data_IF_233957833106
#
_entry.id   IF_233957833106
#
_cell.length_a   1.000
_cell.length_b   1.000
_cell.length_c   1.000
_cell.angle_alpha   90.00
_cell.angle_beta   90.00
_cell.angle_gamma   90.00
#
_symmetry.space_group_name_H-M   'P 1'
#
loop_
_entity.id
_entity.type
_entity.pdbx_description
1 polymer ?
#
# COMPACT_ATOMS: atom_id res chain seq x y z
N UNK A 1 20.14 -35.19 39.57
CA UNK A 1 21.49 -34.30 38.85
C UNK A 1 20.29 -33.34 38.16
N UNK A 2 20.29 -31.79 38.66
CA UNK A 2 19.63 -30.97 37.53
C UNK A 2 20.47 -30.36 36.58
N UNK A 3 20.24 -30.95 35.55
CA UNK A 3 20.83 -29.91 34.69
C UNK A 3 19.85 -28.24 34.42
N UNK A 4 20.16 -27.62 34.55
CA UNK A 4 19.75 -25.93 34.26
C UNK A 4 20.01 -25.94 32.83
N UNK A 5 19.22 -25.64 32.09
CA UNK A 5 19.29 -25.43 31.06
C UNK A 5 19.56 -23.83 31.04
N UNK A 6 20.85 -23.20 30.91
CA UNK A 6 20.91 -21.59 30.73
C UNK A 6 20.33 -21.98 28.95
N UNK A 7 19.48 -20.76 29.65
CA UNK A 7 19.36 -19.81 27.97
C UNK A 7 20.26 -18.83 27.78
N UNK A 8 20.96 -18.91 26.98
CA UNK A 8 21.60 -17.88 26.22
C UNK A 8 20.60 -17.00 26.03
N UNK A 9 20.44 -16.02 26.41
CA UNK A 9 19.89 -14.78 26.48
C UNK A 9 20.70 -13.85 24.86
N UNK A 10 20.06 -14.49 23.99
CA UNK A 10 21.22 -13.70 22.71
C UNK A 10 20.75 -12.46 22.84
N UNK A 11 21.32 -11.30 22.88
CA UNK A 11 20.76 -10.34 22.74
C UNK A 11 20.22 -9.85 21.21
N UNK A 12 19.26 -9.42 21.16
CA UNK A 12 17.97 -8.97 20.05
C UNK A 12 18.11 -7.63 19.71
N UNK A 13 18.43 -7.06 18.58
CA UNK A 13 18.85 -5.70 18.36
C UNK A 13 17.56 -5.58 17.34
N UNK A 14 16.71 -4.64 17.25
CA UNK A 14 15.62 -3.97 16.41
C UNK A 14 15.93 -3.04 16.00
N UNK A 15 16.37 -2.56 15.02
CA UNK A 15 16.53 -1.61 14.29
C UNK A 15 15.29 -0.81 13.81
N UNK A 16 14.79 0.59 14.07
CA UNK A 16 13.17 0.97 13.87
C UNK A 16 13.79 2.29 12.97
N UNK A 17 13.03 2.48 12.17
CA UNK A 17 13.20 3.50 11.39
C UNK A 17 12.03 4.29 11.09
N UNK A 18 12.34 5.73 10.98
CA UNK A 18 10.94 6.83 10.47
C UNK A 18 11.27 7.60 9.57
N UNK A 19 10.03 7.71 8.17
CA UNK A 19 10.53 8.53 7.15
C UNK A 19 9.92 10.04 8.10
N UNK A 20 10.63 11.09 8.22
CA UNK A 20 10.23 12.53 8.58
C UNK A 20 10.07 13.28 7.32
N UNK A 21 9.96 12.81 5.87
CA UNK A 21 9.79 13.59 4.55
C UNK A 21 8.40 14.38 4.38
N UNK A 22 7.43 13.83 5.11
CA UNK A 22 6.05 14.36 5.21
C UNK A 22 5.78 16.06 6.53
N UNK A 23 6.81 15.73 7.10
CA UNK A 23 6.60 16.72 8.16
C UNK A 23 8.13 17.75 8.48
N UNK A 24 8.16 19.04 8.75
CA UNK A 24 9.30 19.76 9.44
C UNK A 24 10.14 19.09 10.61
N UNK A 25 11.14 18.52 10.61
CA UNK A 25 11.99 17.90 11.80
C UNK A 25 11.88 19.13 12.80
N UNK A 26 11.58 18.95 14.26
CA UNK A 26 12.37 19.52 15.16
C UNK A 26 13.17 19.95 15.58
N UNK A 27 13.74 21.10 15.82
CA UNK A 27 15.14 21.71 16.39
C UNK A 27 15.78 20.35 17.30
N UNK A 28 14.98 20.00 17.92
CA UNK A 28 15.74 19.02 19.33
C UNK A 28 15.65 17.28 18.64
N UNK A 29 15.28 17.34 16.94
CA UNK A 29 15.43 16.45 16.31
C UNK A 29 13.96 15.16 16.35
N UNK A 30 14.96 14.05 16.38
CA UNK A 30 13.61 12.50 16.35
C UNK A 30 14.52 11.84 17.79
N UNK A 31 13.19 11.83 17.81
CA UNK A 31 13.16 10.26 19.42
C UNK A 31 12.23 8.96 19.19
N UNK A 32 12.13 7.88 19.93
CA UNK A 32 11.33 7.15 19.69
C UNK A 32 11.51 7.14 21.45
N UNK A 33 10.31 6.88 21.78
CA UNK A 33 9.43 6.42 22.87
C UNK A 33 8.45 4.84 23.25
N UNK A 34 8.66 4.46 24.52
CA UNK A 34 7.74 2.81 24.19
C UNK A 34 8.50 2.32 25.78
N UNK A 35 7.43 0.98 25.66
CA UNK A 35 7.63 0.00 26.94
C UNK A 35 9.17 -0.45 26.71
N UNK A 36 10.02 -0.53 26.32
CA UNK A 36 11.20 -0.83 26.39
C UNK A 36 12.19 -0.21 26.83
N UNK A 37 12.15 1.20 27.33
CA UNK A 37 12.74 1.89 27.75
C UNK A 37 12.12 2.83 29.00
N UNK A 38 10.85 2.56 29.32
CA UNK A 38 9.75 3.56 30.41
C UNK A 38 9.38 4.77 29.80
N UNK A 39 8.93 4.69 28.58
CA UNK A 39 8.50 6.21 27.95
C UNK A 39 9.26 7.59 28.35
N UNK A 40 10.50 7.32 28.30
CA UNK A 40 11.23 8.34 28.49
C UNK A 40 11.46 8.91 26.97
N UNK A 41 10.63 10.24 26.53
CA UNK A 41 10.42 11.14 25.70
C UNK A 41 12.10 11.46 24.83
N UNK A 42 12.50 11.53 26.13
CA UNK A 42 13.86 12.07 25.09
C UNK A 42 15.48 11.25 25.48
N UNK A 43 14.74 9.96 25.79
CA UNK A 43 15.92 8.54 26.28
C UNK A 43 16.44 8.20 25.01
N UNK A 44 15.53 8.20 23.72
CA UNK A 44 16.03 7.19 22.98
C UNK A 44 16.18 8.36 21.20
N UNK A 45 17.09 8.39 20.95
CA UNK A 45 17.30 9.80 19.87
C UNK A 45 17.55 8.91 18.36
N UNK A 46 17.04 9.37 17.46
CA UNK A 46 17.31 8.84 16.11
C UNK A 46 18.37 9.78 15.55
N UNK A 47 18.91 8.89 14.53
CA UNK A 47 19.68 9.98 13.81
C UNK A 47 19.73 9.46 12.33
N UNK A 48 19.89 10.31 11.41
CA UNK A 48 19.47 10.53 9.77
C UNK A 48 21.10 11.17 9.25
N UNK A 49 21.71 10.25 9.29
CA UNK A 49 23.10 10.20 9.18
C UNK A 49 23.59 10.19 7.72
N UNK A 50 22.86 10.15 6.26
CA UNK A 50 23.24 10.06 5.32
C UNK A 50 22.41 11.51 4.59
N UNK A 51 21.16 11.74 5.75
CA UNK A 51 20.52 12.88 5.14
C UNK A 51 19.12 13.00 4.18
N UNK A 52 18.55 11.10 3.73
CA UNK A 52 17.11 11.25 2.84
C UNK A 52 16.42 11.20 4.11
N UNK A 53 16.47 11.56 4.62
CA UNK A 53 15.23 12.41 5.96
C UNK A 53 14.54 10.51 6.66
N UNK A 54 15.06 10.01 6.36
CA UNK A 54 14.69 8.37 7.32
C UNK A 54 15.82 8.39 8.56
N UNK A 55 14.86 8.51 9.73
CA UNK A 55 15.81 8.53 11.06
C UNK A 55 16.10 7.08 11.63
N UNK A 56 16.87 7.04 12.31
CA UNK A 56 16.86 5.45 12.49
C UNK A 56 17.93 5.38 13.99
N UNK A 57 17.18 3.98 14.85
CA UNK A 57 17.75 4.10 15.77
C UNK A 57 18.12 2.80 15.56
N UNK A 58 19.27 1.78 16.55
CA UNK A 58 19.20 0.57 16.97
C UNK A 58 18.66 0.10 18.66
N UNK A 59 17.39 -0.50 18.85
CA UNK A 59 17.46 -0.20 20.32
C UNK A 59 17.99 -1.93 20.78
N UNK A 60 18.52 -2.07 22.10
CA UNK A 60 18.66 -3.45 22.53
C UNK A 60 17.43 -3.67 23.16
N UNK A 61 16.71 -5.24 22.23
CA UNK A 61 15.90 -5.90 22.89
C UNK A 61 15.70 -7.17 24.19
N UNK A 62 16.78 -7.22 24.41
CA UNK A 62 17.46 -8.17 25.02
C UNK A 62 16.45 -8.42 26.65
N UNK A 63 16.98 -7.24 27.00
CA UNK A 63 16.53 -7.16 28.39
C UNK A 63 14.30 -7.04 28.40
N UNK A 64 14.04 -7.06 27.48
CA UNK A 64 12.14 -7.48 27.25
C UNK A 64 11.88 -8.41 27.75
N UNK A 65 10.97 -8.37 28.76
CA UNK A 65 10.41 -9.70 29.03
C UNK A 65 9.04 -9.87 28.42
N UNK A 66 8.77 -8.89 27.64
CA UNK A 66 6.84 -8.92 27.60
C UNK A 66 6.75 -9.56 25.81
N UNK A 67 6.31 -10.06 25.30
CA UNK A 67 5.97 -10.74 24.26
C UNK A 67 6.15 -9.50 22.82
N UNK A 68 5.39 -8.03 23.52
CA UNK A 68 4.93 -7.59 22.44
C UNK A 68 5.30 -5.88 23.17
N UNK A 69 5.68 -5.07 22.22
CA UNK A 69 6.06 -3.73 23.01
C UNK A 69 5.38 -2.68 22.39
N UNK A 70 5.48 -1.70 22.84
CA UNK A 70 4.69 -0.26 22.11
C UNK A 70 5.40 0.68 22.65
N UNK A 71 4.76 1.46 21.06
CA UNK A 71 6.24 2.89 21.06
C UNK A 71 5.58 3.84 20.49
N UNK A 72 6.03 4.87 20.63
CA UNK A 72 6.05 6.08 19.58
C UNK A 72 7.20 7.00 19.34
N UNK A 73 6.66 7.22 17.81
CA UNK A 73 8.10 8.05 17.27
C UNK A 73 7.61 9.78 18.05
N UNK A 74 8.55 10.40 18.01
CA UNK A 74 8.41 11.58 18.50
C UNK A 74 9.27 13.02 18.07
N UNK A 75 8.69 13.69 17.36
CA UNK A 75 9.38 15.23 16.66
C UNK A 75 9.84 16.09 17.68
N UNK A 76 10.77 15.71 17.98
CA UNK A 76 11.31 16.29 19.27
C UNK A 76 12.10 15.24 20.26
N UNK A 77 12.08 15.75 21.50
CA UNK A 77 12.35 15.44 22.90
C UNK A 77 11.18 15.37 23.93
N UNK A 78 10.28 16.03 23.84
CA UNK A 78 8.62 15.85 24.61
C UNK A 78 7.20 15.60 24.35
N UNK A 79 6.59 14.94 25.09
CA UNK A 79 5.40 14.55 24.79
C UNK A 79 4.73 15.89 24.44
N UNK A 80 3.72 15.53 23.46
CA UNK A 80 2.64 16.60 22.44
C UNK A 80 2.97 16.84 21.03
N UNK A 81 4.15 16.18 20.80
CA UNK A 81 4.73 16.07 19.77
C UNK A 81 4.98 14.93 19.02
N UNK A 82 4.74 13.70 19.91
CA UNK A 82 4.72 12.08 19.24
C UNK A 82 3.49 12.26 18.80
N UNK A 83 3.80 11.02 17.48
CA UNK A 83 3.02 10.63 16.41
C UNK A 83 1.17 10.01 17.08
N UNK A 84 0.61 10.17 16.27
CA UNK A 84 -0.89 9.13 16.38
C UNK A 84 -1.20 8.50 14.95
N UNK A 85 -0.77 6.84 15.47
CA UNK A 85 -1.31 6.16 14.38
C UNK A 85 -2.59 5.76 14.79
N UNK A 86 -3.61 5.76 13.94
CA UNK A 86 -4.77 5.69 13.87
C UNK A 86 -5.21 4.01 13.15
N UNK A 87 -4.65 3.58 12.39
CA UNK A 87 -4.55 2.59 11.65
C UNK A 87 -3.99 1.00 12.48
N UNK A 88 -5.22 0.47 12.41
CA UNK A 88 -5.04 -0.83 13.45
C UNK A 88 -4.45 -1.87 13.02
N UNK A 89 -3.61 -1.36 11.40
CA UNK A 89 -2.15 -2.47 11.31
C UNK A 89 -1.32 -2.42 11.65
N UNK A 90 -0.73 -1.62 12.80
CA UNK A 90 0.68 -1.08 13.49
C UNK A 90 0.16 -0.04 14.66
N UNK A 91 -1.14 0.30 14.71
CA UNK A 91 -1.36 0.86 16.16
C UNK A 91 -2.30 0.39 16.51
N UNK A 92 -2.78 1.21 17.73
CA UNK A 92 -4.36 0.83 18.36
C UNK A 92 -4.23 -0.61 19.31
N UNK A 93 -3.24 -1.07 19.29
CA UNK A 93 -3.71 -2.43 19.71
C UNK A 93 -3.84 -2.08 21.42
N UNK A 94 -4.13 -3.39 22.10
CA UNK A 94 -3.91 -3.59 23.59
C UNK A 94 -4.28 -2.21 24.43
N UNK A 95 -5.26 -1.74 23.78
CA UNK A 95 -5.86 -0.48 24.43
C UNK A 95 -5.15 0.53 24.43
N UNK A 96 -3.82 0.76 24.04
CA UNK A 96 -3.23 2.31 23.46
C UNK A 96 -3.24 2.16 22.26
N UNK A 97 -4.26 4.08 22.35
CA UNK A 97 -5.08 3.88 21.63
C UNK A 97 -4.37 4.77 19.84
N UNK A 98 -3.20 4.83 19.86
CA UNK A 98 -2.44 5.46 19.24
C UNK A 98 -0.83 4.76 19.15
N UNK A 99 -0.34 4.02 19.64
CA UNK A 99 0.68 3.66 19.94
C UNK A 99 1.12 2.62 19.13
N UNK A 100 2.29 2.52 18.60
CA UNK A 100 2.44 1.61 17.34
C UNK A 100 3.29 0.15 18.56
N UNK A 101 2.78 -1.25 17.73
CA UNK A 101 3.26 -2.07 18.34
C UNK A 101 4.14 -3.26 17.55
N UNK A 102 4.72 -4.06 18.35
CA UNK A 102 5.90 -4.78 17.37
C UNK A 102 5.93 -6.21 18.34
N UNK A 103 5.45 -7.31 18.13
CA UNK A 103 5.77 -8.47 18.45
C UNK A 103 7.62 -8.66 18.56
N UNK A 104 8.20 -8.91 19.89
CA UNK A 104 9.76 -8.62 19.89
C UNK A 104 9.85 -10.10 19.03
N UNK A 105 11.44 -9.49 18.02
CA UNK A 105 11.51 -10.83 17.22
C UNK A 105 12.27 -11.58 18.17
N UNK A 106 13.03 -13.09 17.93
CA UNK A 106 14.20 -13.84 18.32
C UNK A 106 15.16 -13.98 17.82
N UNK A 107 15.64 -12.72 16.74
CA UNK A 107 16.81 -12.70 15.87
C UNK A 107 16.48 -11.20 15.87
N UNK A 108 18.09 -10.55 15.34
CA UNK A 108 18.13 -9.37 15.06
C UNK A 108 17.43 -8.72 13.90
N UNK A 109 16.71 -7.97 13.92
CA UNK A 109 15.64 -7.37 12.84
C UNK A 109 15.67 -5.64 12.25
N UNK A 110 15.35 -5.41 11.38
CA UNK A 110 15.63 -4.31 10.38
C UNK A 110 14.11 -4.16 9.83
N UNK A 111 13.79 -3.41 10.78
CA UNK A 111 11.88 -2.63 10.32
C UNK A 111 11.97 -1.70 9.08
N UNK A 112 11.00 -1.81 8.20
CA UNK A 112 11.40 -0.91 7.03
C UNK A 112 10.84 0.29 8.22
N UNK A 113 11.53 1.39 6.53
CA UNK A 113 10.77 3.04 7.28
C UNK A 113 9.42 2.83 7.19
N UNK A 114 8.76 3.63 8.04
CA UNK A 114 7.33 4.01 7.87
C UNK A 114 7.46 5.25 8.11
N UNK A 115 6.37 6.08 7.16
CA UNK A 115 6.30 7.50 7.15
C UNK A 115 5.57 8.36 8.91
N UNK A 116 5.80 9.19 9.15
CA UNK A 116 5.79 9.70 10.69
C UNK A 116 3.80 10.02 11.05
N UNK A 117 3.31 8.93 11.77
CA UNK A 117 2.38 9.00 12.08
C UNK A 117 1.36 7.76 11.18
N UNK A 118 2.11 7.26 9.99
CA UNK A 118 1.72 5.96 9.19
C UNK A 118 2.00 5.01 8.99
N UNK A 119 1.19 3.64 9.25
CA UNK A 119 1.53 2.59 8.72
C UNK A 119 2.55 2.27 7.63
N UNK A 120 2.76 2.63 6.74
CA UNK A 120 3.39 2.62 5.38
C UNK A 120 4.42 3.31 5.25
N UNK A 121 4.96 3.32 3.84
CA UNK A 121 6.08 4.36 3.56
C UNK A 121 5.37 5.85 3.30
N UNK A 122 6.24 6.74 3.19
CA UNK A 122 5.87 8.29 2.43
C UNK A 122 5.40 8.41 1.26
N UNK A 123 6.32 7.53 0.50
CA UNK A 123 5.72 7.50 -0.82
C UNK A 123 4.79 6.42 -1.06
N UNK A 124 4.09 5.75 0.02
CA UNK A 124 3.21 4.74 -0.57
C UNK A 124 1.90 5.15 -0.31
N UNK A 125 0.73 4.45 -0.92
CA UNK A 125 -0.39 4.84 -0.30
C UNK A 125 -0.86 3.09 -0.19
N UNK A 126 -2.45 2.99 0.01
CA UNK A 126 -2.98 2.02 0.30
C UNK A 126 -3.96 1.50 -0.98
N UNK A 127 -3.78 0.19 -1.46
CA UNK A 127 -5.14 -0.19 -2.34
C UNK A 127 -5.73 -1.07 -1.78
N UNK A 128 -7.23 -1.44 -2.12
CA UNK A 128 -8.03 -2.62 -1.69
C UNK A 128 -8.09 -2.86 -2.95
N UNK A 129 -7.71 -3.86 -3.25
CA UNK A 129 -7.83 -4.90 -4.53
C UNK A 129 -9.45 -5.96 -4.19
N UNK A 130 -10.12 -6.18 -5.57
CA UNK A 130 -11.55 -6.61 -5.46
C UNK A 130 -11.13 -7.78 -6.53
N UNK A 131 -11.87 -9.06 -6.35
CA UNK A 131 -11.91 -9.77 -7.30
C UNK A 131 -13.07 -10.74 -6.93
N UNK A 132 -13.87 -11.12 -8.06
CA UNK A 132 -15.17 -11.77 -7.68
C UNK A 132 -15.09 -12.94 -8.77
N UNK A 133 -15.60 -13.91 -7.89
CA UNK A 133 -15.25 -15.20 -8.21
C UNK A 133 -16.98 -16.28 -8.63
N UNK A 134 -17.53 -15.65 -8.81
CA UNK A 134 -19.11 -15.74 -9.12
C UNK A 134 -18.76 -16.89 -10.30
N UNK A 135 -18.07 -16.58 -11.33
CA UNK A 135 -18.35 -17.78 -12.34
C UNK A 135 -16.46 -18.52 -12.46
N UNK A 136 -16.16 -18.60 -11.29
CA UNK A 136 -15.05 -19.72 -10.73
C UNK A 136 -14.52 -20.35 -9.58
N UNK A 137 -14.39 -21.79 -9.73
CA UNK A 137 -14.21 -22.37 -8.67
C UNK A 137 -12.70 -21.84 -8.06
N UNK A 138 -13.31 -21.61 -6.83
CA UNK A 138 -11.96 -21.27 -5.57
C UNK A 138 -10.64 -22.10 -5.51
N UNK A 139 -9.97 -22.09 -5.76
CA UNK A 139 -8.99 -23.65 -5.48
C UNK A 139 -8.90 -23.70 -3.94
N UNK A 140 -8.52 -24.64 -3.37
CA UNK A 140 -8.37 -24.98 -2.39
C UNK A 140 -7.09 -24.05 -1.58
N UNK A 141 -5.83 -23.31 -2.00
CA UNK A 141 -5.08 -22.81 -1.38
C UNK A 141 -5.54 -21.42 -1.14
N UNK A 142 -6.68 -20.64 -1.82
CA UNK A 142 -7.36 -19.53 -2.45
C UNK A 142 -6.93 -18.63 -3.35
N UNK A 143 -7.19 -17.33 -3.48
CA UNK A 143 -7.32 -16.77 -4.13
C UNK A 143 -6.15 -15.51 -3.56
N UNK A 144 -5.26 -15.03 -4.69
CA UNK A 144 -4.09 -14.50 -4.22
C UNK A 144 -3.99 -13.29 -5.35
N UNK A 145 -3.56 -12.15 -4.83
CA UNK A 145 -3.33 -10.84 -5.67
C UNK A 145 -1.46 -11.24 -6.40
N UNK A 146 -1.05 -11.08 -7.06
CA UNK A 146 0.03 -11.28 -7.72
C UNK A 146 0.72 -10.99 -9.06
N UNK A 147 1.25 -11.10 -9.82
CA UNK A 147 1.65 -10.59 -11.24
C UNK A 147 2.68 -9.64 -10.65
N UNK A 148 3.37 -8.67 -11.57
CA UNK A 148 4.17 -7.52 -11.39
C UNK A 148 5.01 -7.78 -9.84
N UNK A 149 5.11 -7.07 -9.14
CA UNK A 149 5.97 -6.81 -7.94
C UNK A 149 5.75 -7.96 -6.79
N UNK A 150 4.32 -8.77 -7.05
CA UNK A 150 4.16 -9.69 -6.28
C UNK A 150 3.96 -10.98 -6.99
N UNK A 151 4.70 -11.05 -8.22
CA UNK A 151 4.69 -12.23 -9.08
C UNK A 151 5.66 -13.62 -8.20
N UNK A 152 6.64 -13.63 -7.22
CA UNK A 152 6.84 -14.52 -6.55
C UNK A 152 6.52 -14.17 -4.67
N UNK A 153 5.55 -13.33 -4.62
CA UNK A 153 5.10 -13.02 -3.12
C UNK A 153 3.67 -12.84 -3.06
N UNK A 154 2.85 -13.84 -3.19
CA UNK A 154 1.26 -13.62 -3.54
C UNK A 154 0.91 -12.81 -2.36
N UNK A 155 0.05 -12.27 -2.35
CA UNK A 155 -0.72 -12.09 -1.14
C UNK A 155 -2.13 -12.44 -1.10
N UNK A 156 -2.51 -13.20 -0.16
CA UNK A 156 -3.58 -13.68 0.24
C UNK A 156 -4.69 -12.78 0.19
N UNK A 157 -5.83 -13.15 -0.73
CA UNK A 157 -7.34 -12.17 -0.65
C UNK A 157 -8.10 -13.12 0.28
N UNK A 158 -9.19 -12.26 1.01
CA UNK A 158 -9.94 -12.79 2.19
C UNK A 158 -11.55 -12.42 2.10
N UNK A 159 -12.23 -13.33 1.75
CA UNK A 159 -13.52 -13.27 1.72
C UNK A 159 -14.04 -11.79 1.69
N UNK A 160 -15.00 -10.97 1.56
CA UNK A 160 -15.48 -9.45 1.79
C UNK A 160 -16.60 -10.29 2.64
N UNK A 161 -16.95 -9.57 4.28
CA UNK A 161 -17.95 -10.15 5.02
C UNK A 161 -19.30 -10.02 4.23
N UNK A 162 -20.21 -11.06 4.02
CA UNK A 162 -21.34 -11.17 4.25
C UNK A 162 -21.81 -11.31 2.83
N UNK A 163 -20.23 -11.19 1.78
CA UNK A 163 -20.57 -11.77 0.10
C UNK A 163 -20.67 -13.08 0.04
N UNK A 164 -20.34 -13.59 -0.92
CA UNK A 164 -20.21 -15.37 -1.52
C UNK A 164 -19.12 -15.86 -2.12
N UNK A 165 -18.62 -14.27 -3.07
CA UNK A 165 -17.96 -14.68 -3.91
C UNK A 165 -17.09 -13.48 -4.72
N UNK A 166 -17.00 -12.46 -2.90
CA UNK A 166 -16.12 -11.36 -3.60
C UNK A 166 -15.00 -11.30 -2.70
N UNK A 167 -13.82 -11.59 -3.06
CA UNK A 167 -12.60 -11.45 -2.27
C UNK A 167 -11.83 -9.85 -2.70
N UNK A 168 -10.79 -9.74 -1.32
CA UNK A 168 -10.38 -8.13 -1.33
C UNK A 168 -9.02 -8.94 -0.89
N UNK A 169 -8.02 -8.02 -0.82
CA UNK A 169 -6.51 -7.30 -0.21
C UNK A 169 -6.94 -6.22 -0.20
N UNK A 170 -6.19 -5.60 1.24
CA UNK A 170 -5.40 -3.86 1.00
C UNK A 170 -4.06 -4.17 1.38
N UNK A 171 -3.62 -3.28 0.52
CA UNK A 171 -2.33 -3.59 0.39
C UNK A 171 -1.32 -2.18 0.23
N UNK A 172 -0.11 -1.78 0.84
CA UNK A 172 0.82 -0.81 0.43
C UNK A 172 1.12 -0.56 -0.63
N UNK A 173 1.30 0.18 -1.39
CA UNK A 173 2.28 -0.03 -2.66
C UNK A 173 2.37 1.68 -2.74
N UNK A 174 3.74 1.21 -3.36
CA UNK A 174 4.55 2.87 -3.72
C UNK A 174 3.37 3.77 -4.65
N UNK A 175 3.91 5.19 -4.69
CA UNK A 175 2.62 5.66 -5.71
C UNK A 175 3.47 5.71 -7.49
N UNK A 176 2.53 5.46 -8.23
CA UNK A 176 2.60 5.46 -9.35
C UNK A 176 2.29 4.26 -10.35
N UNK A 177 3.02 3.44 -11.47
CA UNK A 177 2.08 2.89 -12.16
C UNK A 177 2.47 1.40 -12.00
N UNK A 178 1.61 0.94 -11.81
CA UNK A 178 1.88 -1.05 -11.35
C UNK A 178 1.42 -1.93 -12.19
N UNK A 179 1.89 -3.16 -11.94
CA UNK A 179 1.24 -4.26 -12.72
C UNK A 179 0.54 -5.44 -11.77
N UNK A 180 -0.01 -5.98 -11.96
CA UNK A 180 -1.15 -7.01 -10.67
C UNK A 180 -1.88 -7.97 -11.47
N UNK A 181 -2.04 -8.74 -11.58
CA UNK A 181 -2.86 -9.86 -11.75
C UNK A 181 -3.55 -10.95 -10.27
N UNK A 182 -4.91 -11.39 -10.57
CA UNK A 182 -5.43 -11.92 -9.78
C UNK A 182 -4.99 -13.65 -9.78
N UNK A 183 -4.06 -14.28 -9.03
CA UNK A 183 -4.21 -15.79 -8.78
C UNK A 183 -5.43 -16.64 -8.48
N UNK A 184 -5.36 -18.22 -8.66
CA UNK A 184 -6.13 -19.07 -8.13
C UNK A 184 -5.39 -19.95 -7.94
N UNK A 185 -4.72 -20.37 -6.50
CA UNK A 185 -4.16 -21.03 -5.82
C UNK A 185 -2.74 -21.07 -5.82
N UNK A 186 -2.42 -19.61 -5.74
CA UNK A 186 -1.30 -19.28 -5.32
C UNK A 186 0.52 -19.95 -6.15
N UNK A 187 0.25 -20.47 -7.68
CA UNK A 187 1.37 -20.85 -8.42
C UNK A 187 0.83 -20.13 -9.66
N UNK A 188 2.26 -20.55 -10.38
CA UNK A 188 1.95 -19.84 -11.95
C UNK A 188 0.92 -20.38 -12.78
N UNK A 189 0.68 -22.02 -12.29
CA UNK A 189 -0.92 -22.08 -13.62
C UNK A 189 -2.20 -21.31 -12.75
N UNK A 190 -1.89 -20.77 -11.86
CA UNK A 190 -3.36 -19.61 -11.46
C UNK A 190 -3.71 -18.78 -11.97
N UNK A 191 -2.84 -17.92 -12.47
CA UNK A 191 -3.20 -16.41 -12.78
C UNK A 191 -4.57 -16.55 -14.01
N UNK A 192 -4.56 -15.33 -13.51
CA UNK A 192 -5.88 -14.90 -15.09
C UNK A 192 -5.14 -15.11 -16.60
N UNK A 193 -5.97 -15.22 -17.42
CA UNK A 193 -5.40 -15.66 -18.80
C UNK A 193 -5.06 -13.79 -19.38
N UNK A 194 -3.96 -13.47 -19.07
CA UNK A 194 -3.12 -12.24 -19.93
C UNK A 194 -3.73 -11.79 -21.62
N UNK A 195 -4.06 -13.01 -22.30
CA UNK A 195 -5.02 -12.70 -23.63
C UNK A 195 -6.12 -12.34 -23.89
N UNK A 196 -7.30 -12.79 -22.85
CA UNK A 196 -8.06 -12.42 -22.45
C UNK A 196 -8.42 -10.92 -21.99
N UNK A 197 -8.01 -10.69 -20.91
CA UNK A 197 -7.63 -9.08 -20.79
C UNK A 197 -6.89 -8.20 -20.89
N UNK A 198 -5.55 -8.74 -22.22
CA UNK A 198 -5.44 -7.87 -23.38
C UNK A 198 -7.00 -7.33 -24.65
N UNK A 199 -7.02 -8.81 -24.60
CA UNK A 199 -8.68 -8.75 -25.55
C UNK A 199 -9.68 -7.56 -24.99
N UNK A 200 -9.87 -7.34 -23.78
CA UNK A 200 -10.86 -6.86 -23.05
C UNK A 200 -10.36 -5.26 -22.84
N UNK A 201 -9.45 -5.04 -22.80
CA UNK A 201 -8.37 -3.79 -23.13
C UNK A 201 -8.11 -3.45 -21.58
N UNK A 202 -7.66 -4.43 -20.29
CA UNK A 202 -7.42 -4.18 -19.13
C UNK A 202 -6.03 -4.42 -18.85
N UNK A 203 -5.85 -5.66 -19.83
CA UNK A 203 -4.50 -6.18 -19.55
C UNK A 203 -3.20 -5.80 -20.04
N UNK A 204 -1.72 -5.08 -20.21
CA UNK A 204 -1.26 -4.79 -21.17
C UNK A 204 -0.41 -6.05 -21.95
N UNK A 205 -0.62 -5.81 -22.85
CA UNK A 205 0.36 -6.67 -23.84
C UNK A 205 1.62 -6.82 -23.79
N UNK A 206 2.42 -5.84 -23.61
CA UNK A 206 3.93 -5.89 -23.03
C UNK A 206 4.07 -6.22 -22.19
N UNK A 207 3.26 -6.44 -20.57
CA UNK A 207 3.36 -6.95 -19.72
C UNK A 207 2.61 -8.19 -19.46
N UNK A 208 2.97 -9.41 -20.08
CA UNK A 208 2.04 -10.56 -19.99
C UNK A 208 0.61 -10.55 -20.22
N UNK A 209 -0.05 -8.86 -20.70
CA UNK A 209 -1.46 -9.26 -20.24
C UNK A 209 -1.55 -8.63 -18.56
N UNK A 210 -1.03 -8.26 -17.82
CA UNK A 210 -1.19 -7.72 -16.25
C UNK A 210 -1.93 -6.68 -16.38
N UNK A 211 -2.88 -6.49 -15.83
CA UNK A 211 -3.74 -5.65 -15.05
C UNK A 211 -2.43 -4.46 -14.77
N UNK A 212 -3.32 -3.08 -14.37
CA UNK A 212 -2.89 -1.62 -14.66
C UNK A 212 -3.01 -0.81 -13.92
N UNK A 213 -2.13 -0.29 -12.74
CA UNK A 213 -3.02 0.57 -11.92
C UNK A 213 -1.95 1.31 -11.33
N UNK A 214 -2.53 2.86 -11.60
CA UNK A 214 -1.91 4.42 -11.11
C UNK A 214 -2.05 4.65 -9.53
N UNK A 215 -1.17 4.65 -8.80
CA UNK A 215 -1.41 4.94 -7.31
C UNK A 215 -1.58 6.29 -7.17
N UNK A 216 -2.03 7.15 -6.42
CA UNK A 216 -1.67 8.49 -6.04
C UNK A 216 -1.90 8.39 -4.98
N UNK A 217 -1.60 9.58 -4.03
CA UNK A 217 -1.35 10.20 -2.84
C UNK A 217 -2.48 9.84 -1.65
N UNK A 218 -3.86 9.14 -1.85
CA UNK A 218 -4.75 8.82 -1.96
C UNK A 218 -4.90 7.46 -1.91
N UNK A 219 -5.78 6.70 -0.48
CA UNK A 219 -5.91 5.49 -0.45
C UNK A 219 -7.11 4.67 -1.71
N UNK A 220 -7.19 3.79 -2.45
CA UNK A 220 -8.10 3.28 -3.05
C UNK A 220 -8.66 2.50 -3.38
N UNK A 221 -9.16 1.79 -4.12
CA UNK A 221 -9.84 0.76 -4.63
C UNK A 221 -10.34 0.44 -5.88
N UNK A 222 -9.89 -0.64 -6.44
CA UNK A 222 -10.39 -1.44 -7.07
C UNK A 222 -12.10 -1.71 -7.69
N UNK A 223 -12.56 -1.76 -8.59
CA UNK A 223 -13.64 -2.26 -9.05
C UNK A 223 -14.01 -3.68 -8.67
N UNK A 224 -15.07 -4.46 -8.31
CA UNK A 224 -14.93 -5.67 -8.30
C UNK A 224 -14.91 -6.67 -9.69
N UNK A 225 -13.60 -6.67 -10.06
CA UNK A 225 -13.59 -7.79 -11.36
C UNK A 225 -14.05 -8.73 -11.22
N UNK A 226 -14.81 -9.62 -12.27
CA UNK A 226 -14.38 -10.64 -12.50
C UNK A 226 -13.67 -11.68 -12.19
N UNK A 227 -13.01 -12.65 -11.72
CA UNK A 227 -11.74 -13.30 -12.44
C UNK A 227 -11.28 -13.74 -14.02
N UNK A 228 -10.40 -13.26 -14.50
CA UNK A 228 -10.29 -13.41 -15.84
C UNK A 228 -11.13 -12.39 -16.56
N UNK A 229 -11.45 -11.32 -16.31
CA UNK A 229 -12.20 -10.77 -16.89
C UNK A 229 -12.31 -8.54 -16.67
N UNK A 230 -11.95 -8.12 -17.40
CA UNK A 230 -11.94 -6.36 -17.24
C UNK A 230 -13.25 -6.00 -16.73
N UNK A 231 -14.25 -6.78 -16.79
CA UNK A 231 -16.17 -6.60 -15.97
C UNK A 231 -16.39 -7.23 -14.65
N UNK A 232 -17.03 -6.77 -13.87
CA UNK A 232 -17.73 -7.35 -13.11
C UNK A 232 -18.44 -8.81 -13.75
N UNK A 233 -18.71 -10.23 -12.53
CA UNK A 233 -19.21 -11.32 -12.82
C UNK A 233 -21.01 -10.66 -13.19
N UNK A 234 -21.48 -10.86 -13.97
CA UNK A 234 -22.77 -11.17 -14.71
C UNK A 234 -22.84 -10.00 -15.28
N UNK A 235 -21.61 -8.92 -15.66
CA UNK A 235 -21.90 -7.62 -16.36
C UNK A 235 -21.65 -8.34 -17.68
N UNK A 236 -22.68 -8.00 -18.72
CA UNK A 236 -22.60 -7.61 -19.74
C UNK A 236 -21.36 -6.48 -20.46
N UNK A 237 -20.53 -5.98 -21.19
CA UNK A 237 -20.07 -4.88 -21.54
C UNK A 237 -21.23 -3.80 -21.44
N UNK A 238 -21.62 -2.89 -20.41
CA UNK A 238 -22.19 -1.63 -20.60
C UNK A 238 -21.35 -0.49 -21.55
N UNK A 239 -21.83 -0.26 -22.44
CA UNK A 239 -21.54 1.25 -23.31
C UNK A 239 -22.06 1.94 -22.53
N UNK A 240 -21.25 2.69 -21.71
CA UNK A 240 -21.36 4.11 -21.05
C UNK A 240 -21.36 5.08 -22.02
N UNK A 241 -22.54 5.86 -21.84
CA UNK A 241 -22.61 7.15 -23.02
C UNK A 241 -21.38 8.33 -21.54
N UNK A 242 -20.25 8.83 -21.84
CA UNK A 242 -19.16 10.00 -21.34
C UNK A 242 -19.55 11.15 -21.96
N UNK A 243 -20.42 11.90 -21.31
CA UNK A 243 -19.83 13.20 -21.43
C UNK A 243 -18.93 14.15 -21.25
N UNK A 244 -18.26 14.12 -22.08
CA UNK A 244 -16.56 15.17 -22.06
C UNK A 244 -17.44 16.81 -21.81
N UNK A 245 -16.74 17.41 -21.24
CA UNK A 245 -17.22 19.08 -21.17
C UNK A 245 -15.29 19.79 -20.68
N UNK A 246 -15.72 20.76 -21.65
CA UNK A 246 -14.09 21.28 -22.29
C UNK A 246 -14.99 23.46 -21.63
N UNK A 247 -13.97 23.71 -20.83
CA UNK A 247 -14.36 25.09 -20.94
C UNK A 247 -13.89 26.22 -21.55
N UNK A 248 -13.58 26.75 -22.58
CA UNK A 248 -13.05 27.06 -23.82
C UNK A 248 -13.11 28.59 -23.37
N UNK A 249 -13.65 29.00 -22.13
CA UNK A 249 -13.78 30.60 -21.94
C UNK A 249 -12.50 31.53 -22.03
N UNK A 250 -11.08 30.62 -21.47
CA UNK A 250 -10.02 31.37 -21.82
C UNK A 250 -9.53 31.23 -22.93
N UNK A 251 -9.70 30.29 -24.02
CA UNK A 251 -9.32 30.11 -25.21
C UNK A 251 -9.86 31.05 -26.00
N UNK A 252 -11.25 31.45 -26.04
CA UNK A 252 -11.70 32.56 -26.33
C UNK A 252 -11.95 33.66 -26.41
N UNK A 253 -11.48 34.50 -25.27
CA UNK A 253 -10.81 35.58 -24.24
C UNK A 253 -9.51 35.68 -24.92
N UNK A 254 -8.74 34.79 -25.56
CA UNK A 254 -7.21 34.84 -26.22
C UNK A 254 -7.67 34.56 -28.07
N UNK A 255 -8.48 34.96 -28.45
CA UNK A 255 -9.09 34.72 -30.09
C UNK A 255 -9.09 33.47 -31.10
N UNK A 256 -9.55 32.11 -29.71
CA UNK A 256 -10.00 31.45 -30.15
C UNK A 256 -11.35 31.53 -31.25
N UNK A 257 -11.90 31.26 -32.30
CA UNK A 257 -12.60 30.98 -33.44
C UNK A 257 -13.66 29.59 -33.71
N UNK A 258 -14.61 29.28 -33.24
CA UNK A 258 -14.79 28.09 -33.44
C UNK A 258 -15.23 27.86 -34.83
N UNK A 259 -15.24 28.67 -35.83
CA UNK A 259 -15.26 28.67 -37.23
C UNK A 259 -14.09 28.12 -37.85
N UNK A 260 -13.09 28.77 -36.81
CA UNK A 260 -11.63 28.58 -37.97
C UNK A 260 -10.99 27.12 -36.65
N UNK A 261 -11.26 27.21 -36.01
CA UNK A 261 -10.76 26.35 -35.14
C UNK A 261 -11.31 24.87 -34.47
N UNK A 262 -10.98 23.61 -33.80
CA UNK A 262 -12.02 23.00 -34.00
C UNK A 262 -11.04 22.22 -32.69
N UNK A 263 -11.88 21.52 -31.90
CA UNK A 263 -11.54 20.61 -30.52
C UNK A 263 -11.32 19.62 -31.02
N UNK A 264 -10.65 18.50 -30.36
CA UNK A 264 -10.29 17.17 -30.96
C UNK A 264 -10.21 16.52 -29.28
N UNK A 265 -11.05 15.17 -29.36
CA UNK A 265 -11.23 13.91 -27.91
C UNK A 265 -10.00 13.01 -28.23
N UNK A 266 -8.80 13.32 -27.88
CA UNK A 266 -7.66 12.14 -28.01
C UNK A 266 -7.75 11.00 -26.89
N UNK A 267 -7.45 9.83 -26.99
CA UNK A 267 -7.30 9.00 -26.13
C UNK A 267 -7.15 7.78 -26.24
N UNK A 268 -7.03 6.82 -25.18
CA UNK A 268 -7.23 5.19 -25.52
C UNK A 268 -8.79 4.93 -26.32
N UNK A 269 -9.87 5.66 -26.13
CA UNK A 269 -10.83 4.85 -26.60
C UNK A 269 -10.99 5.43 -28.11
N UNK A 270 -9.89 5.94 -28.98
CA UNK A 270 -10.30 6.02 -30.22
C UNK A 270 -8.70 5.82 -30.52
N UNK A 271 -7.49 5.16 -30.65
CA UNK A 271 -6.27 5.19 -30.06
C UNK A 271 -5.33 6.10 -30.24
N UNK A 272 -5.71 7.47 -30.17
CA UNK A 272 -5.05 8.57 -30.16
C UNK A 272 -4.96 9.00 -32.00
N UNK A 273 -6.06 8.71 -32.49
CA UNK A 273 -5.59 9.01 -33.75
C UNK A 273 -7.11 9.93 -34.07
N UNK A 274 -6.77 10.76 -34.80
CA UNK A 274 -7.67 12.36 -35.15
C UNK A 274 -9.11 11.67 -34.56
N UNK A 275 -9.76 12.36 -33.81
CA UNK A 275 -11.08 12.19 -33.30
C UNK A 275 -11.99 12.76 -33.13
N UNK A 276 -12.99 12.35 -32.27
CA UNK A 276 -14.04 13.04 -32.88
C UNK A 276 -14.36 14.76 -32.36
N UNK A 277 -14.69 14.85 -33.00
CA UNK A 277 -14.99 17.02 -33.10
C UNK A 277 -15.88 17.38 -32.72
N UNK A 278 -15.59 18.61 -31.58
CA UNK A 278 -16.77 19.28 -30.79
C UNK A 278 -17.40 20.08 -31.63
#
# INVERSE_FOLDING_TARGET
>A
MLFAMASSLFAVNVTLNVDMSNVTVSEDGVHVAGSFQGWDPAGTPLADDDGDGIYTVVVDMSGVTDETVFFKYINGNSWGNDETVSDPACGGAGGFASDRFLDVPDVDTVLDPVCFSECIGCDESYVTFHVDMANTEVADEGIFLGGGQWHNNYQLMTLVPDEETLYMVKVAIPLGDHYYKFNNGGNDGGYEDGGSLGAEGCGDPDNWGDRTISVGEEDSMTPPFCFGSCYSCGGTPTTANITFQADMSVLQSQGWDDNAHFLELRGGMNGWSAGDVF
#
